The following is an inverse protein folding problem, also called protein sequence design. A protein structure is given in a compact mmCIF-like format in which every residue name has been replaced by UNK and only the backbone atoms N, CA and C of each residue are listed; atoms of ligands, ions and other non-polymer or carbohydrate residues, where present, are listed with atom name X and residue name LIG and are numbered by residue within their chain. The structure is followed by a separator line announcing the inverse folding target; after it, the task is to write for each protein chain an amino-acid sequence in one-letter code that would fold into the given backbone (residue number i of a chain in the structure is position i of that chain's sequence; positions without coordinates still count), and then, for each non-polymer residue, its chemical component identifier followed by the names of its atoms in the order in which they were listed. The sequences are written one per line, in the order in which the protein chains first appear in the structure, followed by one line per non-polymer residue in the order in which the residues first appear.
data_IF_834090495796
#
_entry.id   IF_834090495796
#
_cell.length_a   1.000
_cell.length_b   1.000
_cell.length_c   1.000
_cell.angle_alpha   90.00
_cell.angle_beta   90.00
_cell.angle_gamma   90.00
#
_symmetry.space_group_name_H-M   'P 1'
#
loop_
_entity.id
_entity.type
_entity.pdbx_description
1 polymer ?
#
# COMPACT_ATOMS: atom_id res chain seq x y z
N UNK A 1 23.57 -3.35 33.55
CA UNK A 1 22.81 -2.37 33.16
C UNK A 1 22.35 -3.01 32.01
N UNK A 2 20.39 -2.82 32.24
CA UNK A 2 19.28 -4.25 32.13
C UNK A 2 18.80 -3.37 30.20
N UNK A 3 18.44 -4.40 29.56
CA UNK A 3 18.02 -4.13 28.39
C UNK A 3 16.44 -4.17 28.63
N UNK A 4 15.76 -2.65 28.03
CA UNK A 4 14.58 -2.21 28.34
C UNK A 4 14.36 -2.96 27.03
N UNK A 5 13.48 -4.10 27.09
CA UNK A 5 13.51 -4.98 25.72
C UNK A 5 11.71 -5.62 25.57
N UNK A 6 11.01 -4.94 26.67
CA UNK A 6 9.71 -5.19 26.78
C UNK A 6 8.20 -5.05 26.87
N UNK A 7 8.15 -3.68 26.28
CA UNK A 7 6.41 -2.69 26.86
C UNK A 7 5.96 -3.03 26.03
N UNK A 8 6.61 -3.28 24.61
CA UNK A 8 5.22 -3.85 23.59
C UNK A 8 5.15 -4.77 23.09
N UNK A 9 5.73 -5.71 23.67
CA UNK A 9 4.95 -7.63 23.36
C UNK A 9 3.90 -7.67 23.95
N UNK A 10 2.98 -8.80 23.46
CA UNK A 10 1.91 -9.11 23.86
C UNK A 10 1.49 -10.59 23.28
N UNK A 11 0.61 -11.06 24.11
CA UNK A 11 0.54 -12.58 23.42
C UNK A 11 -0.65 -12.52 22.24
N UNK A 12 -0.54 -13.61 21.36
CA UNK A 12 -1.52 -13.72 20.49
C UNK A 12 -2.78 -14.06 20.96
N UNK A 13 -3.29 -14.29 21.97
CA UNK A 13 -4.69 -14.14 22.24
C UNK A 13 -5.28 -12.62 22.62
N UNK A 14 -4.39 -11.72 22.72
CA UNK A 14 -4.57 -10.17 23.19
C UNK A 14 -4.89 -9.77 21.46
N UNK A 15 -4.58 -10.01 20.15
CA UNK A 15 -5.21 -9.70 19.15
C UNK A 15 -6.97 -9.95 19.05
N UNK A 16 -7.48 -8.81 18.21
CA UNK A 16 -8.80 -8.73 18.43
C UNK A 16 -8.76 -10.23 17.47
N UNK A 17 -10.17 -10.82 17.58
CA UNK A 17 -10.89 -11.60 16.66
C UNK A 17 -10.71 -11.85 15.42
N UNK A 18 -10.99 -10.73 14.54
CA UNK A 18 -10.69 -10.49 13.35
C UNK A 18 -9.07 -10.70 12.93
N UNK A 19 -8.24 -9.79 13.77
CA UNK A 19 -6.93 -10.78 13.33
C UNK A 19 -6.13 -12.14 13.65
N UNK A 20 -6.95 -12.49 14.30
CA UNK A 20 -6.52 -14.09 14.67
C UNK A 20 -6.98 -14.73 13.83
N UNK A 21 -8.56 -14.64 13.28
CA UNK A 21 -9.00 -15.52 12.07
C UNK A 21 -8.11 -15.21 10.75
N UNK A 22 -7.72 -13.64 10.39
CA UNK A 22 -7.24 -13.74 9.43
C UNK A 22 -5.52 -14.38 9.53
N UNK A 23 -5.15 -14.33 10.48
CA UNK A 23 -4.25 -15.60 10.75
C UNK A 23 -4.01 -16.88 10.47
N UNK A 24 -5.39 -17.31 10.98
CA UNK A 24 -5.34 -18.77 11.19
C UNK A 24 -6.24 -19.27 9.37
N UNK A 25 -6.83 -18.15 8.81
CA UNK A 25 -7.05 -18.73 7.46
C UNK A 25 -6.15 -18.49 6.23
N UNK A 26 -5.53 -17.35 6.40
CA UNK A 26 -4.71 -17.25 5.52
C UNK A 26 -3.15 -17.31 5.78
N UNK A 27 -2.64 -17.97 6.85
CA UNK A 27 -1.35 -18.20 7.25
C UNK A 27 -1.43 -19.38 8.35
N UNK A 28 -2.19 -20.63 8.07
CA UNK A 28 -2.24 -22.09 9.15
C UNK A 28 -1.47 -22.53 9.37
N UNK A 29 -0.29 -22.17 8.21
CA UNK A 29 1.12 -23.24 7.87
C UNK A 29 2.62 -22.51 9.18
N UNK A 30 2.36 -20.83 8.81
CA UNK A 30 3.21 -20.14 9.81
C UNK A 30 3.22 -19.91 11.01
N UNK A 31 4.10 -20.51 11.55
CA UNK A 31 4.31 -20.07 13.10
C UNK A 31 4.58 -19.04 13.62
N UNK A 32 3.76 -17.99 14.82
CA UNK A 32 3.71 -16.86 14.88
C UNK A 32 4.74 -16.94 16.42
N UNK A 33 5.93 -15.59 15.26
CA UNK A 33 7.22 -15.87 16.42
C UNK A 33 6.99 -14.33 17.48
N UNK A 34 6.01 -13.59 17.11
CA UNK A 34 6.33 -12.52 17.87
C UNK A 34 4.82 -11.64 17.84
N UNK A 35 4.43 -10.88 18.53
CA UNK A 35 3.01 -10.20 18.64
C UNK A 35 3.34 -9.35 19.29
N UNK A 36 3.11 -7.70 18.99
CA UNK A 36 3.69 -6.33 18.94
C UNK A 36 2.73 -5.38 19.17
N UNK A 37 2.50 -4.53 20.42
CA UNK A 37 1.37 -3.25 19.90
C UNK A 37 2.32 -2.22 19.17
N UNK A 38 2.57 -1.73 18.34
CA UNK A 38 2.90 -0.97 17.68
C UNK A 38 2.61 0.74 17.99
N UNK A 39 3.11 1.76 18.35
CA UNK A 39 2.95 2.81 18.51
C UNK A 39 2.30 3.65 16.81
N UNK A 40 1.25 3.69 16.74
CA UNK A 40 0.46 4.25 15.45
C UNK A 40 1.58 4.90 14.83
N UNK A 41 2.34 4.86 13.77
CA UNK A 41 2.41 5.25 12.09
C UNK A 41 1.87 6.92 11.92
N UNK A 42 2.40 7.86 11.30
CA UNK A 42 2.08 9.05 10.92
C UNK A 42 0.17 9.20 10.21
N UNK A 43 -0.28 7.71 10.08
CA UNK A 43 -1.43 7.58 9.75
C UNK A 43 -2.50 7.00 10.67
N UNK A 44 -1.76 6.93 11.82
CA UNK A 44 -2.43 6.96 12.65
C UNK A 44 -3.58 5.49 13.08
N UNK A 45 -3.53 4.61 11.95
CA UNK A 45 -4.38 3.07 11.99
C UNK A 45 -3.28 2.32 12.47
N UNK A 46 -2.01 2.20 12.24
CA UNK A 46 -1.35 0.43 12.89
C UNK A 46 -1.98 0.44 14.46
N UNK A 47 -2.16 -0.72 14.74
CA UNK A 47 -2.09 -0.95 16.39
C UNK A 47 -1.17 -2.29 16.71
N UNK A 48 -1.26 -3.44 15.95
CA UNK A 48 -0.65 -4.76 16.09
C UNK A 48 0.36 -5.31 15.15
N UNK A 49 1.48 -5.54 14.85
CA UNK A 49 2.24 -5.91 14.27
C UNK A 49 2.35 -7.10 15.24
N UNK A 50 2.61 -8.55 14.08
CA UNK A 50 2.47 -10.04 14.22
C UNK A 50 4.12 -10.19 13.22
N UNK A 51 4.96 -11.03 13.97
CA UNK A 51 5.85 -11.44 13.04
C UNK A 51 5.61 -12.75 13.03
N UNK A 52 6.18 -13.50 11.83
CA UNK A 52 5.68 -15.16 11.97
C UNK A 52 7.17 -15.64 10.87
N UNK A 53 7.06 -17.14 11.55
CA UNK A 53 8.20 -17.58 10.32
C UNK A 53 7.98 -17.55 8.89
N UNK A 54 9.13 -17.52 8.17
CA UNK A 54 9.88 -17.22 6.99
C UNK A 54 9.60 -15.73 6.89
N UNK A 55 9.94 -14.97 7.97
CA UNK A 55 10.24 -13.16 8.17
C UNK A 55 8.72 -12.99 7.51
N UNK A 56 7.27 -13.29 7.27
CA UNK A 56 6.42 -12.66 7.01
C UNK A 56 5.41 -12.08 8.38
N UNK A 57 5.38 -10.23 8.09
CA UNK A 57 5.26 -9.51 9.23
C UNK A 57 3.82 -9.41 8.59
N UNK A 58 2.82 -8.93 9.35
CA UNK A 58 1.30 -8.69 9.30
C UNK A 58 1.53 -7.48 10.04
N UNK A 59 0.56 -6.39 9.91
CA UNK A 59 0.14 -5.36 10.44
C UNK A 59 -1.32 -5.41 10.45
N UNK A 60 -1.66 -5.07 11.42
CA UNK A 60 -3.55 -5.03 11.99
C UNK A 60 -3.72 -3.49 12.51
N UNK A 61 -4.74 -3.01 12.61
CA UNK A 61 -5.28 -1.90 13.47
C UNK A 61 -5.81 -2.27 14.68
N UNK A 62 -6.37 -1.28 15.33
CA UNK A 62 -7.23 -2.09 16.77
C UNK A 62 -8.43 -2.62 16.81
N UNK A 63 -9.35 -2.62 15.14
CA UNK A 63 -10.12 -3.27 15.35
C UNK A 63 -10.03 -4.97 14.53
N UNK A 64 -8.25 -5.36 14.46
CA UNK A 64 -7.95 -6.37 13.74
C UNK A 64 -7.98 -6.71 12.36
N UNK A 65 -8.60 -5.38 11.45
CA UNK A 65 -8.17 -5.38 10.16
C UNK A 65 -7.08 -5.64 10.03
N UNK A 66 -6.55 -6.01 8.66
CA UNK A 66 -5.23 -6.38 7.99
C UNK A 66 -5.05 -5.06 7.63
N UNK A 67 -4.05 -4.52 7.93
CA UNK A 67 -3.25 -3.09 6.95
C UNK A 67 -2.20 -3.27 5.70
N UNK A 68 -1.51 -4.36 6.22
CA UNK A 68 -0.16 -4.84 5.22
C UNK A 68 0.50 -6.20 5.78
N UNK A 69 0.86 -7.16 4.66
CA UNK A 69 1.38 -7.97 4.67
C UNK A 69 2.61 -7.92 3.93
N UNK A 70 3.73 -8.36 4.50
CA UNK A 70 4.68 -8.01 4.05
C UNK A 70 6.01 -9.13 4.24
N UNK A 71 7.04 -9.80 3.29
CA UNK A 71 7.75 -10.99 3.71
C UNK A 71 8.89 -10.36 3.04
N UNK A 72 10.23 -11.12 3.08
CA UNK A 72 11.76 -11.45 2.90
C UNK A 72 12.05 -12.00 1.45
N UNK A 73 10.25 -12.80 1.59
CA UNK A 73 10.72 -13.62 -0.02
C UNK A 73 9.14 -13.26 -0.91
N UNK A 74 8.66 -13.82 -1.54
CA UNK A 74 7.50 -14.23 -2.29
C UNK A 74 6.54 -14.52 -1.04
N UNK A 75 5.43 -13.39 -0.84
CA UNK A 75 4.18 -14.10 -0.31
C UNK A 75 3.57 -15.00 -0.76
N UNK A 76 2.85 -16.35 0.25
CA UNK A 76 2.62 -17.10 -0.13
C UNK A 76 1.09 -17.21 -1.11
N UNK A 77 0.54 -17.83 -1.61
CA UNK A 77 -0.69 -18.03 -2.48
C UNK A 77 -1.95 -17.94 -1.42
N UNK A 78 -1.82 -18.31 -0.36
CA UNK A 78 -2.95 -18.17 0.89
C UNK A 78 -3.36 -16.69 1.11
N UNK A 79 -1.96 -16.03 0.71
CA UNK A 79 -2.58 -14.07 1.34
C UNK A 79 -3.23 -13.85 0.42
N UNK A 80 -2.61 -14.21 -1.43
CA UNK A 80 -3.32 -13.32 -2.26
C UNK A 80 -4.55 -13.75 -2.02
N UNK A 81 -4.78 -15.22 -1.47
CA UNK A 81 -6.11 -15.39 -1.82
C UNK A 81 -7.13 -14.51 -0.53
N UNK A 82 -6.55 -13.78 0.12
CA UNK A 82 -7.19 -12.70 0.72
C UNK A 82 -7.95 -11.35 -0.24
N UNK A 83 -7.30 -11.17 -1.37
CA UNK A 83 -7.89 -10.03 -1.55
C UNK A 83 -9.16 -10.54 -2.61
N UNK A 84 -9.66 -9.55 -2.92
CA UNK A 84 -11.06 -9.46 -3.87
C UNK A 84 -10.68 -10.82 -5.31
N UNK A 85 -11.87 -11.15 -6.02
CA UNK A 85 -11.17 -12.21 -6.90
C UNK A 85 -11.31 -11.21 -8.37
N UNK A 86 -11.76 -9.92 -8.11
CA UNK A 86 -11.58 -8.93 -9.44
C UNK A 86 -9.62 -8.70 -9.29
N UNK A 87 -9.38 -8.16 -7.67
CA UNK A 87 -8.19 -7.61 -7.49
C UNK A 87 -7.09 -8.76 -8.40
N UNK A 88 -7.41 -10.01 -7.54
CA UNK A 88 -6.78 -11.22 -7.92
C UNK A 88 -6.02 -11.65 -10.20
N UNK A 89 -7.35 -11.02 -10.12
CA UNK A 89 -7.33 -11.10 -11.78
C UNK A 89 -6.70 -10.29 -12.34
N UNK A 90 -6.74 -9.07 -11.93
CA UNK A 90 -6.06 -7.75 -12.51
C UNK A 90 -4.57 -8.35 -11.95
N UNK A 91 -4.30 -8.56 -10.94
CA UNK A 91 -2.82 -8.66 -10.27
C UNK A 91 -1.99 -9.50 -11.61
N UNK A 92 -2.41 -10.66 -11.53
CA UNK A 92 -2.44 -12.29 -12.67
C UNK A 92 -2.09 -11.91 -13.79
N UNK A 93 -2.98 -11.12 -14.29
CA UNK A 93 -3.34 -10.70 -15.75
C UNK A 93 -1.83 -9.43 -16.44
N UNK A 94 -1.46 -8.85 -15.31
CA UNK A 94 -0.64 -7.69 -15.81
C UNK A 94 1.15 -8.04 -15.26
N UNK A 95 1.14 -9.22 -13.92
CA UNK A 95 2.14 -9.39 -13.55
C UNK A 95 2.12 -10.92 -13.22
N UNK A 96 2.35 -12.12 -14.12
CA UNK A 96 1.88 -13.40 -14.35
C UNK A 96 3.19 -14.07 -13.53
N UNK A 97 4.24 -13.56 -13.87
CA UNK A 97 5.19 -14.51 -13.33
C UNK A 97 5.98 -13.70 -12.04
N UNK A 98 5.74 -12.58 -12.00
CA UNK A 98 6.55 -11.94 -10.97
C UNK A 98 5.59 -12.33 -8.93
N UNK A 99 6.62 -12.74 -8.40
CA UNK A 99 5.98 -12.91 -7.01
C UNK A 99 5.63 -11.57 -6.30
N UNK A 100 4.86 -11.50 -5.24
CA UNK A 100 4.08 -10.51 -4.37
C UNK A 100 4.76 -10.33 -3.19
N UNK A 101 6.22 -9.42 -2.51
CA UNK A 101 6.42 -9.52 -1.42
C UNK A 101 5.99 -8.25 -0.57
N UNK A 102 5.01 -7.49 -0.52
CA UNK A 102 4.24 -6.43 0.07
C UNK A 102 2.78 -6.73 -0.45
N UNK A 103 1.82 -6.81 0.11
CA UNK A 103 0.44 -5.87 0.12
C UNK A 103 0.03 -5.26 0.97
N UNK A 104 -0.41 -3.93 0.78
CA UNK A 104 -0.87 -3.11 1.88
C UNK A 104 -2.01 -2.69 1.31
N UNK A 105 -3.27 -2.35 2.41
CA UNK A 105 -4.31 -1.63 2.14
C UNK A 105 -3.90 -0.35 2.04
N UNK A 106 -4.81 0.60 0.95
CA UNK A 106 -4.56 1.84 1.22
C UNK A 106 -5.63 2.86 2.18
N UNK A 107 -5.48 4.25 2.41
CA UNK A 107 -6.47 4.78 2.85
C UNK A 107 -7.46 5.70 2.15
N UNK A 108 -6.60 5.92 1.05
CA UNK A 108 -7.15 6.73 0.21
C UNK A 108 -8.27 5.67 -0.97
N UNK A 109 -9.88 6.90 -0.77
CA UNK A 109 -10.75 5.96 -1.34
C UNK A 109 -10.83 6.16 -3.06
N UNK A 110 -9.39 6.49 -3.72
CA UNK A 110 -9.53 6.36 -5.48
C UNK A 110 -8.44 4.49 -5.41
N UNK A 111 -7.98 4.73 -4.37
CA UNK A 111 -6.62 3.62 -4.13
C UNK A 111 -7.20 2.65 -3.39
N UNK A 112 -6.87 1.26 -3.46
CA UNK A 112 -7.30 -0.03 -3.29
C UNK A 112 -6.36 -0.55 -2.63
N UNK A 113 -5.55 -1.22 -3.23
CA UNK A 113 -3.62 -1.61 -2.91
C UNK A 113 -3.21 -0.86 -3.30
N UNK A 114 -1.81 -0.86 -2.36
CA UNK A 114 -0.19 -1.03 -2.67
C UNK A 114 0.22 -2.62 -2.99
N UNK A 115 1.15 -2.23 -4.30
CA UNK A 115 1.48 -3.62 -4.21
C UNK A 115 3.32 -4.18 -4.65
N UNK A 116 3.65 -4.54 -3.52
CA UNK A 116 5.08 -4.44 -3.86
C UNK A 116 5.81 -5.75 -4.73
N UNK A 117 6.54 -5.63 -5.82
CA UNK A 117 6.62 -6.99 -6.65
C UNK A 117 8.60 -7.81 -5.89
N UNK A 118 9.12 -8.98 -6.10
CA UNK A 118 9.54 -9.35 -5.70
C UNK A 118 11.33 -8.19 -6.58
N UNK A 119 11.08 -7.89 -7.34
CA UNK A 119 12.06 -6.90 -8.23
C UNK A 119 12.08 -5.75 -7.62
N UNK A 120 11.37 -5.26 -6.35
CA UNK A 120 10.42 -4.16 -6.13
C UNK A 120 10.09 -2.65 -6.83
N UNK A 121 9.64 -3.14 -7.90
CA UNK A 121 8.64 -2.85 -8.78
C UNK A 121 7.44 -2.49 -7.85
N UNK A 122 6.91 -1.30 -7.23
CA UNK A 122 5.48 -0.87 -7.16
C UNK A 122 4.74 -0.13 -7.45
N UNK A 123 3.45 -0.99 -7.47
CA UNK A 123 2.17 -1.17 -8.16
C UNK A 123 0.94 -0.36 -7.03
N UNK A 124 0.15 0.09 -8.32
CA UNK A 124 -1.21 0.61 -7.22
C UNK A 124 -2.51 0.10 -7.72
N UNK A 125 -3.38 -0.39 -7.30
CA UNK A 125 -4.59 -1.24 -7.81
C UNK A 125 -5.47 0.44 -7.33
N UNK A 126 -6.39 0.29 -8.29
CA UNK A 126 -7.37 1.65 -8.16
C UNK A 126 -8.67 1.49 -8.92
N UNK A 127 -10.02 1.68 -8.68
CA UNK A 127 -11.34 1.88 -9.18
C UNK A 127 -11.50 2.87 -10.48
N UNK A 128 -11.45 2.59 -11.29
CA UNK A 128 -12.40 3.60 -12.41
C UNK A 128 -13.44 2.64 -12.94
N UNK A 129 -14.83 3.87 -12.65
CA UNK A 129 -15.92 3.32 -13.88
C UNK A 129 -16.19 1.92 -13.15
N UNK A 130 -16.26 1.58 -12.26
CA UNK A 130 -16.33 -0.01 -12.01
C UNK A 130 -15.28 -1.06 -12.20
N UNK A 131 -14.15 -0.61 -12.11
CA UNK A 131 -13.37 -1.86 -13.06
C UNK A 131 -11.70 -1.68 -12.23
N UNK A 132 -11.28 -2.93 -12.06
CA UNK A 132 -9.77 -2.32 -10.90
C UNK A 132 -9.01 -2.35 -12.47
N UNK A 133 -8.13 -1.52 -12.49
CA UNK A 133 -6.38 -1.01 -13.08
C UNK A 133 -5.60 -0.72 -12.22
N UNK A 134 -4.22 -1.26 -12.60
CA UNK A 134 -2.56 -1.51 -12.16
C UNK A 134 -1.88 -0.46 -12.86
N UNK A 135 -1.61 0.24 -12.02
CA UNK A 135 -0.22 1.42 -12.47
C UNK A 135 0.58 0.96 -11.75
N UNK A 136 1.87 1.23 -12.33
CA UNK A 136 3.24 1.67 -11.57
C UNK A 136 3.17 2.74 -11.08
N UNK A 137 3.49 2.98 -9.57
CA UNK A 137 3.98 3.85 -9.02
C UNK A 137 5.32 4.31 -8.98
N UNK A 138 5.53 5.48 -9.51
CA UNK A 138 7.18 6.08 -9.60
C UNK A 138 7.06 6.73 -8.39
N UNK A 139 8.09 6.48 -7.46
CA UNK A 139 9.23 7.07 -6.46
C UNK A 139 9.84 7.99 -6.65
N UNK A 140 10.03 9.15 -5.92
CA UNK A 140 11.14 10.07 -6.25
C UNK A 140 12.52 9.20 -7.26
N UNK A 141 13.07 9.92 -8.17
CA UNK A 141 13.93 9.73 -9.21
C UNK A 141 13.87 8.65 -10.19
N UNK A 142 12.83 8.24 -10.19
CA UNK A 142 11.64 7.03 -10.99
C UNK A 142 10.93 7.68 -12.31
N UNK A 143 10.34 9.25 -11.98
CA UNK A 143 9.59 9.86 -12.45
C UNK A 143 10.29 10.66 -13.39
N UNK A 144 9.83 10.77 -14.86
CA UNK A 144 10.70 11.92 -15.42
C UNK A 144 10.31 13.06 -14.59
N UNK A 145 11.81 14.33 -15.06
CA UNK A 145 12.03 15.49 -14.60
C UNK A 145 10.61 16.61 -14.62
N UNK A 146 9.87 16.42 -16.08
CA UNK A 146 9.29 17.33 -16.52
C UNK A 146 7.90 17.34 -15.95
N UNK A 147 7.50 15.94 -15.09
CA UNK A 147 6.65 16.14 -14.33
C UNK A 147 6.66 17.19 -13.23
N UNK A 148 7.61 17.19 -12.66
CA UNK A 148 7.76 17.83 -11.32
C UNK A 148 8.57 19.61 -11.99
N UNK A 149 9.02 19.79 -13.04
CA UNK A 149 9.34 21.35 -13.81
C UNK A 149 7.57 22.00 -13.84
N UNK A 150 6.90 20.86 -14.57
CA UNK A 150 5.53 21.39 -14.90
C UNK A 150 4.51 21.69 -13.44
N UNK A 151 4.87 21.16 -12.33
CA UNK A 151 4.33 21.44 -10.74
C UNK A 151 4.83 22.85 -9.95
N UNK A 152 5.91 22.50 -10.31
CA UNK A 152 6.96 24.00 -9.79
C UNK A 152 6.38 25.10 -10.37
N UNK A 153 6.80 25.04 -11.71
CA UNK A 153 6.02 26.46 -13.02
C UNK A 153 4.47 26.63 -12.41
N UNK A 154 3.55 25.79 -12.34
CA UNK A 154 1.95 25.75 -12.18
C UNK A 154 1.55 25.89 -10.97
N UNK A 155 1.41 25.30 -10.18
CA UNK A 155 1.28 25.09 -8.81
C UNK A 155 2.59 25.49 -7.50
N UNK A 156 1.83 26.31 -6.56
CA UNK A 156 2.65 26.62 -5.31
C UNK A 156 1.77 26.19 -4.49
N UNK A 157 2.44 25.57 -3.24
CA UNK A 157 1.70 25.01 -2.25
C UNK A 157 1.03 23.86 -2.09
N UNK A 158 1.51 22.96 -2.44
CA UNK A 158 1.10 21.64 -2.89
C UNK A 158 2.41 20.42 -2.90
N UNK A 159 1.28 19.26 -2.41
CA UNK A 159 2.47 18.16 -2.13
C UNK A 159 2.30 16.39 -3.86
N UNK A 160 2.82 16.35 -4.09
CA UNK A 160 2.96 15.32 -4.74
C UNK A 160 2.43 14.15 -3.99
N UNK A 161 1.19 13.67 -3.81
CA UNK A 161 1.20 12.44 -3.53
C UNK A 161 1.38 10.90 -3.97
N UNK A 162 1.18 11.24 -5.53
CA UNK A 162 1.38 9.78 -6.25
C UNK A 162 1.91 10.20 -7.35
N UNK A 163 2.32 9.79 -8.19
CA UNK A 163 2.65 9.61 -9.88
C UNK A 163 2.63 8.10 -10.32
N UNK A 164 1.92 8.43 -11.05
CA UNK A 164 1.62 7.13 -11.43
C UNK A 164 2.10 6.82 -13.28
N UNK A 165 2.63 5.64 -13.46
CA UNK A 165 2.75 5.50 -15.20
C UNK A 165 1.24 4.06 -15.28
N UNK A 166 1.19 4.74 -16.27
CA UNK A 166 -0.78 4.01 -16.72
C UNK A 166 -0.32 3.35 -17.81
N UNK A 167 -0.59 2.23 -18.65
CA UNK A 167 -0.68 2.23 -19.97
C UNK A 167 -2.33 2.14 -20.20
N UNK A 168 -2.86 3.27 -20.87
CA UNK A 168 -4.04 3.55 -21.45
C UNK A 168 -4.76 3.89 -23.29
N UNK A 169 -5.11 2.93 -23.52
CA UNK A 169 -5.53 2.51 -24.94
C UNK A 169 -4.09 2.47 -26.06
N UNK A 170 -3.05 1.93 -25.21
CA UNK A 170 -1.47 1.60 -25.99
C UNK A 170 -0.82 2.47 -26.08
N UNK A 171 -1.09 3.76 -25.12
CA UNK A 171 -0.39 4.58 -24.73
C UNK A 171 -0.34 4.92 -23.52
N UNK A 172 1.64 4.83 -22.89
CA UNK A 172 2.13 5.27 -22.07
C UNK A 172 1.34 6.49 -21.25
N UNK A 173 0.97 6.49 -20.14
CA UNK A 173 0.37 7.80 -19.85
C UNK A 173 1.21 8.50 -17.93
N UNK A 174 1.39 9.03 -17.69
CA UNK A 174 2.07 9.66 -15.99
C UNK A 174 0.24 10.21 -15.62
N UNK A 175 0.01 10.35 -14.62
CA UNK A 175 -1.31 10.78 -13.80
C UNK A 175 -0.20 11.33 -12.46
N UNK A 176 -0.36 12.18 -12.08
CA UNK A 176 -0.06 12.74 -11.20
C UNK A 176 -1.12 13.59 -10.14
N UNK A 177 -1.00 12.95 -8.59
CA UNK A 177 -2.01 13.61 -7.42
C UNK A 177 -1.26 14.77 -7.10
N UNK A 178 -1.94 15.76 -6.99
CA UNK A 178 -1.40 16.70 -6.29
C UNK A 178 -2.38 17.28 -5.05
N UNK A 179 -1.78 17.61 -4.01
CA UNK A 179 -2.90 18.11 -2.28
C UNK A 179 -2.22 19.66 -2.52
N UNK A 180 -3.21 20.35 -1.90
CA UNK A 180 -2.72 21.54 -1.40
C UNK A 180 -2.23 21.77 0.11
N UNK A 181 -1.66 22.08 -0.01
CA UNK A 181 -0.86 22.24 1.59
C UNK A 181 -1.67 23.08 2.53
N UNK A 182 -2.74 22.47 3.17
CA UNK A 182 -3.49 23.36 3.96
C UNK A 182 -2.42 23.28 5.58
N UNK A 183 -2.44 24.48 6.14
CA UNK A 183 -1.96 24.82 7.21
C UNK A 183 -2.54 24.25 8.59
N UNK A 184 -3.66 23.32 8.55
CA UNK A 184 -4.35 22.85 9.34
C UNK A 184 -4.69 20.88 9.54
N UNK A 185 -4.10 20.43 10.74
CA UNK A 185 -4.18 19.01 10.55
C UNK A 185 -5.67 18.54 10.88
N UNK A 186 -6.67 19.06 10.50
CA UNK A 186 -8.14 18.30 10.26
C UNK A 186 -9.03 17.94 9.50
N UNK A 187 -9.77 17.18 9.43
CA UNK A 187 -10.33 16.32 9.19
C UNK A 187 -10.84 16.61 8.06
N UNK A 188 -10.13 16.69 6.58
CA UNK A 188 -11.66 17.25 5.28
C UNK A 188 -10.94 16.16 4.09
N UNK A 189 -11.11 14.91 4.40
CA UNK A 189 -11.00 14.01 3.39
C UNK A 189 -12.08 14.22 2.27
N UNK A 190 -11.55 14.92 0.97
CA UNK A 190 -12.14 14.86 -0.45
C UNK A 190 -11.85 15.32 -1.32
N UNK A 191 -11.71 16.83 -0.97
CA UNK A 191 -12.39 17.45 -2.41
C UNK A 191 -11.03 18.96 -3.05
N UNK A 192 -9.50 18.26 -2.57
CA UNK A 192 -8.36 18.88 -3.11
C UNK A 192 -7.21 18.35 -3.86
N UNK A 193 -8.05 17.39 -4.28
CA UNK A 193 -6.70 16.76 -5.02
C UNK A 193 -6.90 16.83 -6.58
N UNK A 194 -5.81 17.42 -7.11
CA UNK A 194 -5.82 17.79 -8.53
C UNK A 194 -5.05 16.10 -9.29
N UNK A 195 -6.02 15.48 -10.37
CA UNK A 195 -5.57 14.83 -10.87
C UNK A 195 -4.69 15.77 -12.14
N UNK A 196 -3.22 15.74 -12.46
CA UNK A 196 -3.06 15.96 -14.14
C UNK A 196 -2.12 14.50 -14.82
N UNK A 197 -2.59 14.65 -15.78
CA UNK A 197 -2.16 13.58 -16.86
C UNK A 197 -1.47 13.98 -17.67
N UNK A 198 -0.56 13.20 -17.99
CA UNK A 198 0.98 13.77 -18.84
C UNK A 198 0.78 12.79 -20.15
N UNK A 199 1.30 12.72 -21.21
CA UNK A 199 1.80 12.11 -22.35
C UNK A 199 3.09 12.00 -22.07
N UNK A 200 4.18 10.82 -22.86
CA UNK A 200 5.18 10.51 -22.62
C UNK A 200 5.97 12.01 -22.93
N UNK A 201 5.79 13.22 -23.90
CA UNK A 201 6.19 14.53 -24.08
C UNK A 201 5.64 15.00 -23.35
N UNK A 202 5.20 15.15 -22.29
CA UNK A 202 4.77 16.21 -21.27
C UNK A 202 3.59 17.23 -21.92
N UNK A 203 2.76 16.60 -22.43
CA UNK A 203 1.65 17.61 -22.61
C UNK A 203 0.70 17.03 -21.88
#
# INVERSE_FOLDING_TARGET
MACSDSDDRIEQKELPNLAQAYLKTYLPKSQILQVENVKSTKDGQEKYKVTLSKQITVLFNESGNWLQVEGESTLPQSILNSLDEEELIALKANNPALGFIKISNTSLYRFRREVTLLDHTQLVLYYKLGTIYIATSLKENKAPSFLYDFIEAYYTHVAIEYILQVEEEGEKVFKVYITAETKSKEHSAIDNQVELVFNQDGE
#
